data_IF_317093286762
#
_entry.id   IF_317093286762
#
_cell.length_a   1.000
_cell.length_b   1.000
_cell.length_c   1.000
_cell.angle_alpha   90.00
_cell.angle_beta   90.00
_cell.angle_gamma   90.00
#
_symmetry.space_group_name_H-M   'P 1'
#
loop_
_entity.id
_entity.type
_entity.pdbx_description
1 polymer ?
#
# COMPACT_ATOMS: atom_id res chain seq x y z
N UNK A 1 -0.85 -17.07 -20.47
CA UNK A 1 -0.50 -17.32 -19.29
C UNK A 1 0.64 -18.61 -19.18
N UNK A 2 0.26 -19.26 -20.51
CA UNK A 2 1.48 -20.76 -20.71
C UNK A 2 3.08 -20.51 -20.72
N UNK A 3 3.45 -19.32 -21.46
CA UNK A 3 4.55 -19.08 -21.43
C UNK A 3 5.36 -18.29 -20.12
N UNK A 4 4.59 -17.70 -19.43
CA UNK A 4 5.16 -17.24 -17.88
C UNK A 4 4.92 -18.27 -16.96
N UNK A 5 4.61 -19.19 -16.82
CA UNK A 5 4.26 -20.39 -15.82
C UNK A 5 5.95 -20.98 -16.02
N UNK A 6 6.58 -21.46 -17.31
CA UNK A 6 7.68 -22.01 -17.80
C UNK A 6 8.45 -21.63 -17.49
N UNK A 7 8.79 -19.98 -17.78
CA UNK A 7 10.29 -19.27 -16.80
C UNK A 7 10.17 -19.18 -15.40
N UNK A 8 8.80 -19.10 -14.89
CA UNK A 8 9.04 -19.06 -13.21
C UNK A 8 9.54 -20.46 -12.66
N UNK A 9 8.80 -21.59 -13.47
CA UNK A 9 9.40 -22.95 -12.68
C UNK A 9 10.74 -23.08 -13.06
N UNK A 10 11.72 -22.11 -14.06
CA UNK A 10 13.35 -22.81 -14.49
C UNK A 10 14.38 -21.47 -13.41
N UNK A 11 13.78 -20.50 -13.30
CA UNK A 11 14.85 -19.69 -12.46
C UNK A 11 13.63 -18.96 -11.47
N UNK A 12 12.91 -19.25 -10.98
CA UNK A 12 12.08 -18.47 -9.80
C UNK A 12 11.94 -17.46 -9.63
N UNK A 13 12.14 -16.34 -11.25
CA UNK A 13 12.16 -14.90 -11.13
C UNK A 13 11.17 -14.91 -12.38
N UNK A 14 10.28 -13.71 -12.26
CA UNK A 14 9.73 -13.19 -13.13
C UNK A 14 9.99 -12.68 -14.26
N UNK A 15 10.08 -12.99 -15.12
CA UNK A 15 10.91 -12.76 -16.21
C UNK A 15 10.61 -12.04 -17.52
N UNK A 16 8.76 -11.89 -17.62
CA UNK A 16 8.42 -10.81 -18.77
C UNK A 16 7.34 -10.57 -18.00
N UNK A 17 7.17 -9.38 -18.45
CA UNK A 17 5.38 -8.22 -18.06
C UNK A 17 4.08 -8.99 -18.55
N UNK A 18 3.35 -9.26 -17.32
CA UNK A 18 2.50 -10.12 -17.64
C UNK A 18 0.87 -9.20 -17.74
N UNK A 19 0.23 -8.87 -18.70
CA UNK A 19 -0.86 -8.15 -18.47
C UNK A 19 -2.12 -8.70 -18.33
N UNK A 20 -2.68 -8.58 -17.40
CA UNK A 20 -4.41 -9.39 -17.14
C UNK A 20 -5.34 -8.32 -17.09
N UNK A 21 -7.03 -8.78 -17.38
CA UNK A 21 -8.05 -8.03 -16.91
C UNK A 21 -9.07 -8.71 -16.61
N UNK A 22 -9.30 -8.20 -15.23
CA UNK A 22 -10.24 -8.54 -14.44
C UNK A 22 -11.01 -7.38 -14.05
N UNK A 23 -12.50 -7.80 -13.56
CA UNK A 23 -13.50 -6.83 -13.36
C UNK A 23 -13.98 -7.09 -12.05
N UNK A 24 -14.27 -6.23 -11.18
CA UNK A 24 -13.92 -6.34 -10.06
C UNK A 24 -15.17 -4.96 -9.66
N UNK A 25 -16.04 -5.41 -8.87
CA UNK A 25 -17.20 -5.15 -7.80
C UNK A 25 -16.86 -4.45 -6.28
N UNK A 26 -16.20 -4.35 -5.86
CA UNK A 26 -15.84 -4.68 -4.08
C UNK A 26 -15.92 -6.30 -3.80
N UNK A 27 -15.35 -6.14 -2.32
CA UNK A 27 -15.39 -7.36 -1.59
C UNK A 27 -17.01 -7.95 -1.61
N UNK A 28 -17.60 -6.90 -1.42
CA UNK A 28 -19.02 -7.01 -0.63
C UNK A 28 -20.02 -7.04 -2.26
N UNK A 29 -18.96 -7.08 -3.32
CA UNK A 29 -20.41 -6.73 -4.47
C UNK A 29 -20.91 -5.36 -4.95
N UNK A 30 -20.76 -4.56 -3.97
CA UNK A 30 -21.42 -2.71 -3.43
C UNK A 30 -21.30 -1.61 -4.35
N UNK A 31 -19.73 -2.22 -5.10
CA UNK A 31 -19.57 -1.04 -5.75
C UNK A 31 -19.67 -1.38 -7.65
N UNK A 32 -19.71 -0.56 -8.44
CA UNK A 32 -20.04 -0.47 -10.05
C UNK A 32 -19.18 -1.34 -10.37
N UNK A 33 -19.31 -1.67 -11.19
CA UNK A 33 -18.06 -2.61 -12.03
C UNK A 33 -16.96 -1.58 -12.77
N UNK A 34 -16.04 -2.43 -12.22
CA UNK A 34 -14.66 -1.41 -12.28
C UNK A 34 -13.92 -2.19 -13.76
N UNK A 35 -13.45 -2.44 -14.40
CA UNK A 35 -12.49 -2.93 -15.13
C UNK A 35 -11.35 -2.44 -15.24
N UNK A 36 -10.36 -3.45 -14.51
CA UNK A 36 -8.99 -3.15 -13.61
C UNK A 36 -8.09 -4.08 -14.78
N UNK A 37 -6.92 -3.32 -15.39
CA UNK A 37 -6.19 -3.92 -16.37
C UNK A 37 -4.83 -3.81 -15.67
N UNK A 38 -4.44 -4.89 -14.94
CA UNK A 38 -3.25 -5.62 -14.09
C UNK A 38 -2.12 -5.68 -14.94
N UNK A 39 -0.91 -4.81 -14.82
CA UNK A 39 0.77 -5.34 -15.70
C UNK A 39 1.29 -5.80 -14.48
N UNK A 40 1.73 -6.82 -14.20
CA UNK A 40 2.45 -7.45 -13.62
C UNK A 40 3.75 -6.94 -14.19
N UNK A 41 5.08 -6.55 -13.38
CA UNK A 41 6.05 -6.32 -13.94
C UNK A 41 7.34 -7.16 -13.13
N UNK A 42 8.30 -7.63 -13.51
CA UNK A 42 9.47 -8.54 -13.10
C UNK A 42 10.48 -7.49 -12.13
N UNK A 43 10.49 -7.84 -10.94
CA UNK A 43 11.47 -6.96 -9.78
C UNK A 43 12.56 -7.07 -9.87
N UNK A 44 13.17 -7.51 -10.92
CA UNK A 44 14.97 -8.50 -10.97
C UNK A 44 15.45 -6.79 -11.69
N UNK A 45 16.74 -6.02 -11.53
CA UNK A 45 17.12 -5.29 -11.54
C UNK A 45 17.74 -5.55 -13.72
N UNK A 46 17.85 -6.27 -14.20
CA UNK A 46 17.90 -6.20 -15.45
C UNK A 46 16.60 -6.01 -16.05
N UNK A 47 14.97 -6.08 -15.61
CA UNK A 47 14.05 -5.32 -16.37
C UNK A 47 13.65 -4.02 -16.11
N UNK A 48 14.62 -3.12 -15.39
CA UNK A 48 14.28 -1.89 -15.64
C UNK A 48 13.51 -0.61 -16.72
N UNK A 49 13.80 -1.56 -17.82
CA UNK A 49 12.88 -1.18 -18.87
C UNK A 49 11.75 -1.41 -19.20
N UNK A 50 11.49 -2.40 -18.68
CA UNK A 50 9.73 -2.92 -19.15
C UNK A 50 9.13 -2.14 -17.68
N UNK A 51 9.84 -1.74 -16.53
CA UNK A 51 9.13 -1.54 -15.49
C UNK A 51 8.97 -0.03 -15.85
N UNK A 52 9.98 0.62 -16.67
CA UNK A 52 9.54 2.48 -16.96
C UNK A 52 8.92 2.34 -18.15
N UNK A 53 8.63 1.51 -19.09
CA UNK A 53 7.20 1.40 -19.75
C UNK A 53 6.20 1.22 -19.45
N UNK A 54 6.17 0.45 -18.71
CA UNK A 54 4.89 -0.07 -17.79
C UNK A 54 4.63 1.59 -17.09
N UNK A 55 5.06 2.26 -16.20
CA UNK A 55 4.89 3.36 -15.65
C UNK A 55 4.51 4.78 -16.19
N UNK A 56 4.86 4.51 -17.48
CA UNK A 56 4.13 5.63 -19.14
C UNK A 56 2.39 5.81 -18.68
N UNK A 57 1.88 4.31 -18.52
CA UNK A 57 0.49 4.12 -18.99
C UNK A 57 -0.33 3.57 -17.35
N UNK A 58 0.47 3.48 -16.40
CA UNK A 58 -0.17 3.16 -15.19
C UNK A 58 -0.77 4.60 -14.66
N UNK A 59 -2.40 4.25 -14.25
CA UNK A 59 -2.95 5.27 -13.23
C UNK A 59 -2.73 4.96 -12.00
N UNK A 60 -2.24 4.07 -11.28
CA UNK A 60 -2.10 3.85 -9.99
C UNK A 60 -0.89 2.39 -9.88
N UNK A 61 -0.17 2.60 -8.97
CA UNK A 61 0.84 1.02 -8.67
C UNK A 61 0.44 0.51 -7.62
N UNK A 62 0.89 -0.56 -7.49
CA UNK A 62 0.92 -1.08 -6.09
C UNK A 62 2.49 -1.51 -5.95
N UNK A 63 3.55 -0.83 -4.72
CA UNK A 63 4.59 -0.87 -4.57
C UNK A 63 4.78 -2.84 -3.46
N UNK A 64 5.57 -3.53 -4.36
CA UNK A 64 5.20 -4.97 -3.07
C UNK A 64 6.47 -4.61 -2.51
N UNK A 65 6.81 -4.77 -1.18
CA UNK A 65 8.01 -4.95 0.03
C UNK A 65 7.58 -5.89 0.75
N UNK A 66 9.03 -6.72 1.12
CA UNK A 66 9.14 -8.13 1.49
C UNK A 66 9.24 -7.72 3.14
N UNK A 67 8.80 -7.90 4.19
CA UNK A 67 8.89 -8.39 5.32
C UNK A 67 9.97 -8.27 5.80
N UNK A 68 10.44 -9.12 5.34
CA UNK A 68 11.89 -9.30 6.15
C UNK A 68 13.21 -8.66 5.22
N UNK A 69 12.94 -8.68 4.15
CA UNK A 69 14.03 -7.40 3.74
C UNK A 69 14.05 -6.11 3.52
N UNK A 70 12.54 -5.57 3.70
CA UNK A 70 12.22 -4.21 3.51
C UNK A 70 12.71 -3.83 2.40
N UNK A 71 12.91 -2.29 2.50
CA UNK A 71 13.54 -1.44 1.09
C UNK A 71 14.98 -2.52 0.65
N UNK A 72 15.25 -2.40 -0.22
CA UNK A 72 15.91 -2.86 -1.10
C UNK A 72 16.26 -1.69 -2.57
N UNK A 73 17.70 -1.97 -2.65
CA UNK A 73 17.94 -1.00 -3.79
C UNK A 73 17.24 -1.08 -5.41
N UNK A 74 16.31 -2.21 -5.21
CA UNK A 74 15.57 -2.14 -6.89
C UNK A 74 14.06 -1.29 -6.50
N UNK A 75 13.94 -1.83 -5.26
CA UNK A 75 12.79 -0.46 -4.79
C UNK A 75 13.05 1.03 -4.99
N UNK A 76 14.52 1.33 -4.27
CA UNK A 76 14.57 3.09 -4.43
C UNK A 76 14.44 3.18 -6.18
N UNK A 77 15.02 2.54 -7.16
CA UNK A 77 15.20 2.55 -8.66
C UNK A 77 13.44 2.89 -9.17
N UNK A 78 12.91 2.17 -8.41
CA UNK A 78 11.08 1.75 -9.37
C UNK A 78 10.79 2.94 -8.65
N UNK A 79 10.60 3.23 -6.94
CA UNK A 79 10.60 4.40 -6.52
C UNK A 79 10.74 5.26 -7.34
N UNK A 80 12.24 6.08 -7.42
CA UNK A 80 12.90 7.02 -8.80
C UNK A 80 11.98 7.11 -9.96
N UNK A 81 11.54 6.07 -10.84
CA UNK A 81 10.93 5.71 -11.94
C UNK A 81 9.11 6.24 -11.63
N UNK A 82 8.37 6.07 -10.59
CA UNK A 82 7.24 6.18 -10.38
C UNK A 82 7.00 7.66 -10.10
N UNK A 83 8.63 8.06 -9.31
CA UNK A 83 8.33 10.23 -9.12
C UNK A 83 8.44 10.31 -10.53
N UNK A 84 9.11 10.07 -11.18
CA UNK A 84 9.74 10.92 -12.76
C UNK A 84 8.16 10.69 -13.22
N UNK A 85 7.21 9.51 -12.96
CA UNK A 85 6.15 9.59 -14.31
C UNK A 85 5.03 10.06 -13.53
N UNK A 86 4.85 10.14 -11.73
CA UNK A 86 4.39 11.21 -11.28
C UNK A 86 2.90 9.74 -10.97
N UNK A 87 3.14 8.59 -10.81
CA UNK A 87 2.50 7.56 -10.54
C UNK A 87 1.93 7.35 -9.34
N UNK A 88 0.50 7.41 -8.63
CA UNK A 88 0.21 7.54 -7.17
C UNK A 88 0.72 5.59 -6.93
N UNK A 89 0.86 5.51 -5.75
CA UNK A 89 1.24 4.30 -4.90
C UNK A 89 0.47 3.84 -3.69
N UNK A 90 0.10 2.49 -3.92
CA UNK A 90 0.24 1.89 -3.17
C UNK A 90 1.04 1.12 -2.15
N UNK A 91 1.29 0.83 -0.82
CA UNK A 91 2.71 -0.16 -0.37
C UNK A 91 1.39 -0.84 0.13
N UNK A 92 2.51 -2.37 -0.41
CA UNK A 92 1.86 -3.64 0.09
C UNK A 92 3.36 -4.68 0.88
N UNK A 93 3.05 -4.73 1.88
CA UNK A 93 3.98 -5.30 3.09
C UNK A 93 3.72 -6.79 2.84
N UNK A 94 4.15 -7.92 1.98
CA UNK A 94 4.48 -8.92 1.64
C UNK A 94 4.98 -9.71 2.65
N UNK A 95 4.97 -11.47 2.95
CA UNK A 95 5.87 -12.23 3.52
C UNK A 95 5.96 -11.73 5.32
N UNK A 96 4.22 -11.47 6.01
CA UNK A 96 4.06 -11.47 6.80
C UNK A 96 4.66 -12.85 8.21
N UNK A 97 4.51 -13.53 7.43
CA UNK A 97 4.64 -14.96 7.94
C UNK A 97 5.94 -15.27 8.09
N UNK A 98 7.31 -15.00 7.21
CA UNK A 98 8.37 -15.46 7.48
C UNK A 98 8.83 -15.15 8.73
N UNK A 99 9.87 -15.92 8.71
CA UNK A 99 11.07 -15.43 9.97
C UNK A 99 11.72 -14.23 9.86
N UNK A 100 11.90 -13.43 10.26
CA UNK A 100 12.22 -11.86 10.80
C UNK A 100 11.54 -10.99 9.62
N UNK A 101 10.46 -11.03 9.69
CA UNK A 101 9.09 -10.48 9.24
C UNK A 101 8.73 -9.53 10.28
N UNK A 102 8.97 -8.05 9.83
CA UNK A 102 8.36 -6.91 10.49
C UNK A 102 8.36 -5.50 9.92
N UNK A 103 6.87 -5.48 9.47
CA UNK A 103 6.15 -4.53 9.01
C UNK A 103 7.03 -3.09 9.33
N UNK A 104 6.80 -2.51 10.70
CA UNK A 104 7.38 -1.59 11.18
C UNK A 104 8.44 -1.13 10.79
N UNK A 105 9.44 -1.92 10.58
CA UNK A 105 10.68 -1.70 9.63
C UNK A 105 10.74 -1.21 8.54
N UNK A 106 9.78 -2.23 7.99
CA UNK A 106 9.55 -1.47 6.42
C UNK A 106 9.28 -0.38 6.21
N UNK A 107 8.28 0.07 7.17
CA UNK A 107 7.63 1.78 7.76
C UNK A 107 8.54 2.43 7.60
N UNK A 108 9.46 2.20 8.13
CA UNK A 108 10.54 3.32 8.66
C UNK A 108 11.22 3.57 7.94
N UNK A 109 12.04 2.71 6.71
CA UNK A 109 12.68 2.48 6.06
C UNK A 109 12.06 3.54 4.49
N UNK A 110 10.77 3.19 4.31
CA UNK A 110 10.13 3.39 3.26
C UNK A 110 10.05 5.70 3.95
N UNK A 111 10.13 5.59 5.13
CA UNK A 111 10.69 7.59 5.63
C UNK A 111 12.19 7.61 5.16
N UNK A 112 12.53 6.85 5.73
CA UNK A 112 14.31 7.07 5.37
C UNK A 112 15.30 6.65 3.91
N UNK A 113 14.98 5.44 3.64
CA UNK A 113 15.68 5.37 2.20
C UNK A 113 14.98 6.07 1.48
N UNK A 114 13.72 6.07 1.20
CA UNK A 114 12.79 6.50 0.40
C UNK A 114 12.43 8.32 0.24
N UNK A 115 12.59 8.44 1.41
CA UNK A 115 11.74 10.03 1.89
C UNK A 115 10.69 10.08 1.46
N UNK A 116 9.79 8.78 1.86
CA UNK A 116 8.50 9.04 1.56
C UNK A 116 7.86 9.46 2.91
N UNK A 117 6.26 9.49 2.47
CA UNK A 117 5.54 9.71 3.99
C UNK A 117 4.63 8.97 3.71
N UNK A 118 5.09 7.87 4.03
CA UNK A 118 3.80 6.49 4.26
C UNK A 118 2.52 6.97 5.00
N UNK A 119 1.31 6.05 4.37
CA UNK A 119 0.20 6.55 5.82
C UNK A 119 -0.25 5.05 5.95
N UNK A 120 0.27 4.28 7.18
CA UNK A 120 -0.40 2.81 7.66
C UNK A 120 -1.96 2.98 7.65
N UNK A 121 -2.77 2.29 6.54
CA UNK A 121 -3.98 2.05 6.51
C UNK A 121 -4.72 0.66 6.97
N UNK A 122 -3.55 -0.54 7.10
CA UNK A 122 -3.91 -1.79 8.39
C UNK A 122 -2.58 -1.75 9.10
N UNK A 123 -2.85 -2.44 10.14
CA UNK A 123 -1.29 -2.96 10.43
C UNK A 123 -1.59 -4.54 10.93
N UNK A 124 -0.57 -5.21 11.24
CA UNK A 124 -0.29 -6.38 11.21
C UNK A 124 -0.56 -6.99 13.07
N UNK A 125 -1.76 -8.12 12.41
CA UNK A 125 -1.85 -8.85 14.37
C UNK A 125 -0.61 -9.83 13.77
N UNK A 126 0.03 -9.72 14.74
CA UNK A 126 1.27 -10.70 15.08
C UNK A 126 2.53 -10.91 13.91
N UNK A 127 3.15 -11.60 14.03
CA UNK A 127 4.63 -11.36 12.89
C UNK A 127 4.65 -12.66 13.15
N UNK A 128 5.47 -13.24 11.62
CA UNK A 128 5.76 -14.50 12.00
C UNK A 128 4.96 -15.96 11.96
N UNK A 129 5.23 -16.53 12.86
CA UNK A 129 4.42 -18.13 12.86
C UNK A 129 2.83 -17.43 13.68
N UNK A 130 2.84 -16.09 14.31
CA UNK A 130 2.00 -15.76 15.21
C UNK A 130 0.92 -14.79 13.87
N UNK A 131 1.32 -14.41 13.09
CA UNK A 131 0.62 -13.25 12.15
C UNK A 131 -0.48 -14.30 11.89
N UNK A 132 -1.94 -13.51 12.53
CA UNK A 132 -3.23 -13.63 11.94
C UNK A 132 -3.70 -13.40 11.32
N UNK A 133 -3.78 -11.91 10.98
CA UNK A 133 -4.26 -11.24 10.22
C UNK A 133 -3.82 -9.56 10.24
N UNK A 134 -4.71 -8.70 10.41
CA UNK A 134 -4.66 -7.25 10.01
C UNK A 134 -5.48 -6.04 10.69
N UNK A 135 -5.50 -5.05 11.47
CA UNK A 135 -6.02 -4.53 12.12
C UNK A 135 -6.72 -3.08 10.79
N UNK A 136 -7.92 -3.11 10.30
CA UNK A 136 -8.37 -1.86 9.61
C UNK A 136 -8.26 -0.36 10.60
N UNK A 137 -7.51 0.11 10.34
CA UNK A 137 -7.75 1.81 11.19
C UNK A 137 -8.13 2.61 10.75
N UNK A 138 -9.16 2.60 9.92
CA UNK A 138 -10.22 3.43 9.34
C UNK A 138 -11.91 3.12 10.25
N UNK A 139 -11.61 1.51 10.00
CA UNK A 139 -13.10 0.83 10.64
C UNK A 139 -12.65 0.41 12.27
N UNK A 140 -11.62 0.59 12.62
CA UNK A 140 -11.16 -0.39 14.36
C UNK A 140 -11.55 -1.44 14.02
N UNK A 141 -11.30 -2.38 13.52
CA UNK A 141 -11.77 -4.09 13.77
C UNK A 141 -10.46 -5.20 12.62
N UNK A 142 -10.45 -5.65 13.29
CA UNK A 142 -9.51 -6.91 13.33
C UNK A 142 -10.26 -7.43 11.91
N UNK A 143 -9.30 -7.87 10.99
CA UNK A 143 -9.57 -8.79 9.56
C UNK A 143 -8.62 -10.04 9.63
N UNK A 144 -9.61 -11.04 10.16
CA UNK A 144 -8.33 -12.29 10.17
C UNK A 144 -9.26 -13.34 9.29
N UNK A 145 -8.33 -13.67 8.30
CA UNK A 145 -8.99 -14.82 7.36
C UNK A 145 -8.59 -16.33 7.69
N UNK A 146 -9.97 -17.21 6.79
CA UNK A 146 -9.90 -18.15 7.01
C UNK A 146 -8.77 -18.99 6.14
N UNK A 147 -7.40 -19.65 6.76
CA UNK A 147 -6.78 -20.66 6.20
C UNK A 147 -7.30 -21.58 5.25
N UNK A 148 -8.29 -22.20 5.93
CA UNK A 148 -8.98 -23.09 4.80
C UNK A 148 -9.83 -23.06 3.56
N UNK A 149 -10.28 -21.29 3.76
CA UNK A 149 -10.43 -21.37 2.36
C UNK A 149 -9.49 -20.71 1.23
N UNK A 150 -8.21 -20.56 1.51
CA UNK A 150 -6.77 -20.01 1.16
C UNK A 150 -7.08 -18.21 1.31
N UNK A 151 -7.79 -17.69 2.12
CA UNK A 151 -7.95 -16.50 2.08
C UNK A 151 -8.83 -15.54 1.43
N UNK A 152 -10.13 -16.54 1.10
CA UNK A 152 -11.30 -15.87 0.33
C UNK A 152 -12.21 -15.79 1.28
N UNK A 153 -12.14 -16.31 2.26
CA UNK A 153 -13.20 -15.81 3.31
C UNK A 153 -12.22 -15.45 4.78
N UNK A 154 -12.82 -13.80 5.36
CA UNK A 154 -12.25 -13.65 5.82
C UNK A 154 -13.63 -12.59 7.01
N UNK A 155 -13.42 -12.82 8.39
CA UNK A 155 -14.42 -12.47 9.71
C UNK A 155 -13.36 -10.78 10.19
N UNK A 156 -14.56 -10.10 10.18
CA UNK A 156 -14.54 -8.81 10.97
C UNK A 156 -14.65 -9.06 12.72
N UNK A 157 -13.40 -9.13 13.19
CA UNK A 157 -13.86 -9.43 14.72
C UNK A 157 -13.34 -7.89 15.46
N UNK A 158 -13.14 -8.34 16.84
CA UNK A 158 -12.74 -6.84 17.10
C UNK A 158 -11.42 -7.04 18.09
N UNK A 159 -10.74 -5.33 18.08
CA UNK A 159 -9.64 -5.29 17.78
C UNK A 159 -9.46 -6.11 18.99
N UNK A 160 -7.98 -6.63 19.63
CA UNK A 160 -7.49 -7.56 20.44
C UNK A 160 -7.00 -6.31 21.32
N UNK A 161 -7.14 -6.71 22.61
CA UNK A 161 -7.28 -5.89 23.54
C UNK A 161 -5.89 -5.09 23.78
N UNK A 162 -5.07 -6.32 23.99
CA UNK A 162 -3.74 -6.05 23.67
C UNK A 162 -3.01 -5.02 22.53
N UNK A 163 -3.55 -4.50 21.60
CA UNK A 163 -3.41 -4.22 20.43
C UNK A 163 -4.16 -2.90 20.45
N UNK A 164 -5.24 -2.32 21.36
CA UNK A 164 -5.84 -1.09 21.27
C UNK A 164 -5.23 -0.23 21.33
N UNK A 165 -4.30 -0.23 21.93
CA UNK A 165 -3.21 1.71 22.37
C UNK A 165 -2.49 1.83 21.06
N UNK A 166 -2.03 0.72 20.56
CA UNK A 166 -1.39 0.80 19.27
C UNK A 166 -2.25 1.06 18.19
N UNK A 167 -3.36 0.85 17.61
CA UNK A 167 -4.59 0.60 16.90
C UNK A 167 -4.56 2.36 16.73
N UNK A 168 -5.22 2.78 18.07
CA UNK A 168 -5.43 4.19 18.39
C UNK A 168 -4.14 5.59 18.19
N UNK A 169 -3.20 4.86 18.13
CA UNK A 169 -1.59 5.69 17.97
C UNK A 169 -1.66 5.70 16.65
N UNK A 170 -1.55 5.11 15.72
CA UNK A 170 -1.58 4.63 14.19
C UNK A 170 -3.25 5.19 13.92
N UNK A 171 -4.19 4.95 13.73
CA UNK A 171 -5.24 5.68 13.62
C UNK A 171 -5.32 6.91 13.45
N UNK A 172 -5.13 7.76 14.40
CA UNK A 172 -4.53 9.32 14.95
C UNK A 172 -3.78 9.70 13.70
N UNK A 173 -2.43 9.48 13.66
CA UNK A 173 -1.52 9.34 12.73
C UNK A 173 -2.54 9.53 11.11
N UNK A 174 -3.36 8.25 10.98
CA UNK A 174 -3.79 8.36 9.53
C UNK A 174 -5.09 9.67 9.57
N UNK A 175 -5.43 9.71 10.48
CA UNK A 175 -6.77 10.51 10.54
C UNK A 175 -6.24 12.04 10.45
N UNK A 176 -4.78 12.12 10.79
CA UNK A 176 -4.17 13.57 10.95
C UNK A 176 -3.61 13.70 9.43
N UNK A 177 -3.32 12.70 8.32
CA UNK A 177 -3.11 12.70 7.54
C UNK A 177 -4.04 12.46 6.36
N UNK A 178 -5.09 12.22 6.47
CA UNK A 178 -5.98 12.46 5.74
C UNK A 178 -6.89 13.78 5.81
N UNK A 179 -6.46 14.82 7.56
CA UNK A 179 -7.24 15.41 7.51
C UNK A 179 -6.54 16.80 6.49
N UNK A 180 -5.14 17.24 6.76
CA UNK A 180 -4.09 17.52 5.84
C UNK A 180 -4.44 17.60 4.28
N UNK A 181 -5.41 16.72 3.94
CA UNK A 181 -5.93 16.34 2.32
C UNK A 181 -6.09 18.16 1.77
N UNK A 182 -7.07 18.76 2.55
CA UNK A 182 -7.48 19.96 2.25
C UNK A 182 -8.48 20.34 3.43
N UNK A 183 -8.64 21.82 3.30
CA UNK A 183 -9.37 22.36 4.47
C UNK A 183 -10.75 22.24 5.13
N UNK A 184 -11.51 21.46 4.70
CA UNK A 184 -12.76 21.13 4.99
C UNK A 184 -12.55 19.72 5.93
N UNK A 185 -11.75 19.05 5.57
CA UNK A 185 -11.74 17.64 6.22
C UNK A 185 -10.68 18.35 7.84
N UNK A 186 -9.57 19.00 7.88
CA UNK A 186 -8.88 20.05 8.84
C UNK A 186 -10.02 20.69 9.67
N UNK A 187 -11.11 21.28 9.05
CA UNK A 187 -11.76 21.98 9.64
C UNK A 187 -12.58 21.09 10.86
N UNK A 188 -13.12 19.75 10.06
CA UNK A 188 -13.75 19.02 10.76
C UNK A 188 -13.04 18.33 12.07
N UNK A 189 -11.68 17.88 11.61
CA UNK A 189 -10.69 17.44 12.53
C UNK A 189 -10.58 17.66 13.59
N UNK A 190 -10.27 19.60 13.17
CA UNK A 190 -10.27 20.44 14.41
C UNK A 190 -11.34 20.51 15.55
N UNK A 191 -12.60 20.49 15.17
CA UNK A 191 -14.07 20.70 15.93
C UNK A 191 -14.33 19.44 16.36
N UNK A 192 -13.75 18.14 15.67
CA UNK A 192 -14.68 17.03 16.26
C UNK A 192 -13.61 15.81 17.11
N UNK A 193 -12.41 16.56 16.27
CA UNK A 193 -10.92 15.24 17.31
C UNK A 193 -11.04 14.11 16.10
N UNK A 194 -11.66 14.03 15.07
CA UNK A 194 -11.89 12.71 14.79
C UNK A 194 -12.68 12.83 13.44
N UNK A 195 -12.15 11.70 12.10
CA UNK A 195 -12.87 12.14 11.14
C UNK A 195 -14.09 10.83 10.89
N UNK A 196 -15.16 10.87 9.70
CA UNK A 196 -15.81 9.75 9.30
C UNK A 196 -14.70 8.43 8.60
N UNK A 197 -15.46 7.24 8.53
CA UNK A 197 -14.40 6.64 7.89
C UNK A 197 -14.55 7.17 6.25
N UNK A 198 -15.41 7.70 5.72
CA UNK A 198 -16.21 8.09 4.28
C UNK A 198 -15.26 9.09 4.15
N UNK A 199 -14.76 10.23 5.49
CA UNK A 199 -13.86 11.17 5.47
C UNK A 199 -12.67 10.84 5.25
N UNK A 200 -11.60 10.04 6.20
CA UNK A 200 -11.29 9.48 6.03
C UNK A 200 -10.57 8.97 4.62
N UNK A 201 -11.68 8.22 3.88
CA UNK A 201 -10.98 7.44 2.81
C UNK A 201 -11.00 8.65 1.41
N UNK A 202 -11.68 9.53 1.24
CA UNK A 202 -12.01 11.33 0.74
C UNK A 202 -10.34 11.62 0.98
N UNK A 203 -10.17 11.81 2.45
CA UNK A 203 -8.62 12.63 2.80
C UNK A 203 -7.53 11.83 2.05
N UNK A 204 -7.55 9.65 2.08
CA UNK A 204 -6.41 9.56 1.57
C UNK A 204 -5.96 9.56 0.38
N UNK A 205 -7.43 9.75 -0.65
CA UNK A 205 -7.62 9.50 -1.87
C UNK A 205 -6.95 10.73 -2.48
N UNK A 206 -7.33 11.88 -1.84
CA UNK A 206 -7.17 13.44 -1.96
C UNK A 206 -5.00 13.26 -2.37
N UNK A 207 -5.02 13.15 -1.02
CA UNK A 207 -3.81 12.92 -0.61
C UNK A 207 -3.02 12.08 -1.76
N UNK A 208 -3.10 10.72 -1.90
CA UNK A 208 -2.40 9.42 -2.70
C UNK A 208 -2.22 10.39 -4.21
N UNK A 209 -3.26 11.24 -4.76
CA UNK A 209 -3.44 11.87 -6.16
C UNK A 209 -2.74 13.14 -6.21
N UNK A 210 -3.27 13.55 -5.13
CA UNK A 210 -2.48 15.08 -4.94
C UNK A 210 -1.50 15.44 -4.57
N UNK A 211 -1.00 15.06 -3.54
CA UNK A 211 0.39 14.95 -2.95
C UNK A 211 1.60 14.81 -4.14
N UNK A 212 1.25 14.92 -5.23
CA UNK A 212 2.44 14.48 -6.02
C UNK A 212 2.59 16.17 -6.71
N UNK A 213 1.43 17.06 -6.91
CA UNK A 213 1.95 18.41 -6.88
C UNK A 213 2.13 19.42 -6.15
N UNK A 214 1.26 19.19 -4.60
CA UNK A 214 2.52 20.05 -3.89
C UNK A 214 3.96 19.44 -3.04
N UNK A 215 4.40 18.40 -3.48
CA UNK A 215 5.33 17.85 -3.28
C UNK A 215 6.51 18.77 -4.11
N UNK A 216 6.05 19.01 -5.56
CA UNK A 216 6.59 19.55 -6.12
C UNK A 216 7.14 21.61 -6.25
N UNK A 217 5.91 22.14 -5.51
CA UNK A 217 5.71 23.58 -5.15
C UNK A 217 6.70 23.80 -3.94
N UNK A 218 7.31 22.94 -2.91
CA UNK A 218 8.02 22.87 -2.11
C UNK A 218 9.66 22.10 -2.37
N UNK A 219 9.75 22.47 -3.21
CA UNK A 219 10.87 21.28 -3.95
C UNK A 219 11.62 22.31 -4.75
N UNK A 220 11.24 23.67 -5.17
CA UNK A 220 11.63 24.38 -6.56
C UNK A 220 11.82 25.74 -5.43
N UNK A 221 11.75 25.91 -4.17
CA UNK A 221 12.06 26.91 -3.34
C UNK A 221 13.39 26.74 -2.51
N UNK A 222 13.90 25.57 -3.18
CA UNK A 222 15.12 25.30 -2.10
C UNK A 222 16.61 25.21 -3.00
N UNK A 223 16.26 25.12 -4.21
CA UNK A 223 17.60 25.20 -5.13
C UNK A 223 17.60 26.62 -5.98
N UNK A 224 17.17 27.59 -5.84
CA UNK A 224 17.75 28.98 -5.95
C UNK A 224 18.64 29.82 -5.13
#
# INVERSE_FOLDING_TARGET
LVGSEMCIRDSGITITSAATTAFWRGMDMNHPEHRINIIDTPGHVDFTVEVERSMRVLDGACMVYCAVGGVQPQSETVWRQANKYKVPRLAFVNKMDRTGANFFKVYDQMKTRLKANPVPIVIPIGAEDTFKGVIDLAKRKAIIWDEASQGMKFKFEDVPAELVEETEKWRSNMVEAAAEANEELMDKYLNDGDLSEADIIKGLRLRTTVSYTHLRAHETDSYL
#
